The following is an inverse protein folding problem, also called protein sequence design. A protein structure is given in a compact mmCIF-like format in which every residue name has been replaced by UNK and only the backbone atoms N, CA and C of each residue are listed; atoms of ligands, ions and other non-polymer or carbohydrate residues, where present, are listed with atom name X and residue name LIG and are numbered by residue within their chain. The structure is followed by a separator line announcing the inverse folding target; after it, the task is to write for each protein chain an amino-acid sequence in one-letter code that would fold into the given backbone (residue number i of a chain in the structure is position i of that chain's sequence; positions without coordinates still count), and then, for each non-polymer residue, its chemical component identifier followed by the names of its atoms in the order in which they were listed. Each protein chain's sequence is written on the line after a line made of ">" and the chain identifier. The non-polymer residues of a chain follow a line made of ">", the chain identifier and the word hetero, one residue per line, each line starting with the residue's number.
data_IF_420399554592
#
_entry.id   IF_420399554592
#
_cell.length_a   1.000
_cell.length_b   1.000
_cell.length_c   1.000
_cell.angle_alpha   90.00
_cell.angle_beta   90.00
_cell.angle_gamma   90.00
#
_symmetry.space_group_name_H-M   'P 1'
#
loop_
_entity.id
_entity.type
_entity.pdbx_description
1 polymer ?
#
# COMPACT_ATOMS: atom_id res chain seq x y z
N UNK A 1 26.56 -11.26 -71.08
CA UNK A 1 24.79 -11.02 -70.27
C UNK A 1 24.56 -12.18 -68.68
N UNK A 2 24.51 -11.70 -67.98
CA UNK A 2 23.97 -11.98 -66.65
C UNK A 2 25.36 -12.07 -65.72
N UNK A 3 26.15 -10.95 -64.99
CA UNK A 3 26.82 -11.15 -63.85
C UNK A 3 25.76 -10.97 -62.68
N UNK A 4 25.97 -11.36 -61.83
CA UNK A 4 25.15 -11.38 -60.39
C UNK A 4 25.80 -11.00 -59.89
N UNK A 5 25.76 -9.70 -59.53
CA UNK A 5 26.52 -9.14 -58.36
C UNK A 5 25.86 -9.61 -57.20
N UNK A 6 26.54 -9.21 -55.97
CA UNK A 6 25.68 -10.57 -54.35
C UNK A 6 25.09 -9.22 -53.88
N UNK A 7 23.87 -10.28 -53.94
CA UNK A 7 22.18 -9.85 -52.80
C UNK A 7 22.90 -9.48 -51.63
N UNK A 8 22.26 -8.10 -51.31
CA UNK A 8 22.00 -7.54 -49.61
C UNK A 8 21.11 -8.81 -49.09
N UNK A 9 21.82 -9.28 -47.62
CA UNK A 9 21.10 -10.32 -47.03
C UNK A 9 18.98 -9.80 -46.38
N UNK A 10 18.74 -9.31 -46.66
CA UNK A 10 17.44 -8.88 -46.78
C UNK A 10 16.53 -9.61 -45.18
N UNK A 11 17.05 -9.27 -44.13
CA UNK A 11 16.64 -9.96 -42.82
C UNK A 11 15.13 -9.60 -42.90
N UNK A 12 13.72 -9.90 -42.99
CA UNK A 12 12.69 -9.87 -43.23
C UNK A 12 12.16 -10.13 -41.35
N UNK A 13 11.41 -9.26 -41.30
CA UNK A 13 10.91 -9.36 -39.55
C UNK A 13 9.60 -8.76 -39.71
N UNK A 14 8.56 -9.86 -39.67
CA UNK A 14 6.93 -9.97 -39.38
C UNK A 14 6.22 -9.71 -37.80
N UNK A 15 6.24 -8.59 -37.98
CA UNK A 15 5.65 -7.64 -36.42
C UNK A 15 3.92 -7.82 -36.50
N UNK A 16 3.13 -8.62 -36.17
CA UNK A 16 2.05 -9.14 -35.29
C UNK A 16 1.42 -8.15 -34.68
N UNK A 17 2.01 -7.28 -33.90
CA UNK A 17 1.60 -6.52 -32.60
C UNK A 17 2.16 -5.03 -32.94
N UNK A 18 1.41 -4.22 -33.21
CA UNK A 18 1.36 -2.68 -33.31
C UNK A 18 1.68 -2.19 -32.05
N UNK A 19 2.89 -2.68 -31.14
CA UNK A 19 3.21 -2.02 -30.28
C UNK A 19 4.42 -0.95 -30.46
N UNK A 20 4.31 0.26 -30.33
CA UNK A 20 4.99 1.33 -31.09
C UNK A 20 6.50 1.27 -29.94
N UNK A 21 6.85 0.35 -28.77
CA UNK A 21 8.41 0.11 -28.57
C UNK A 21 8.87 -0.65 -29.20
N UNK A 22 8.23 -1.35 -30.21
CA UNK A 22 9.24 -2.37 -30.83
C UNK A 22 9.52 -1.77 -32.26
N UNK A 23 8.81 -0.70 -32.86
CA UNK A 23 9.36 0.23 -34.17
C UNK A 23 10.10 0.80 -33.74
N UNK A 24 10.05 1.53 -32.31
CA UNK A 24 11.13 2.66 -31.77
C UNK A 24 12.55 2.02 -31.84
N UNK A 25 12.64 0.35 -31.10
CA UNK A 25 13.46 -0.48 -31.06
C UNK A 25 14.03 -0.92 -32.21
N UNK A 26 13.24 -0.81 -33.36
CA UNK A 26 13.72 -1.56 -34.75
C UNK A 26 14.48 -0.08 -35.51
N UNK A 27 14.08 1.56 -35.27
CA UNK A 27 14.85 2.52 -35.67
C UNK A 27 16.09 2.63 -35.09
N UNK A 28 16.52 2.00 -33.81
CA UNK A 28 17.36 1.91 -32.98
C UNK A 28 18.51 1.12 -33.53
N UNK A 29 17.97 -0.16 -33.59
CA UNK A 29 18.57 -1.23 -34.45
C UNK A 29 19.36 -0.90 -35.74
N UNK A 30 18.37 -0.49 -36.86
CA UNK A 30 18.82 0.21 -38.10
C UNK A 30 20.33 1.15 -37.98
N UNK A 31 20.03 2.15 -37.01
CA UNK A 31 20.78 2.76 -37.22
C UNK A 31 22.52 2.14 -36.19
N UNK A 32 22.21 1.01 -35.96
CA UNK A 32 23.43 0.45 -35.69
C UNK A 32 24.19 -0.74 -36.42
N UNK A 33 22.87 -0.84 -37.47
CA UNK A 33 23.48 -1.92 -38.74
C UNK A 33 23.27 -1.39 -39.89
N UNK A 34 23.83 -0.26 -40.47
CA UNK A 34 24.39 0.26 -41.92
C UNK A 34 23.75 -0.53 -42.66
N UNK A 35 24.78 -2.00 -42.64
CA UNK A 35 25.08 -2.94 -43.97
C UNK A 35 23.49 -4.07 -44.32
N UNK A 36 22.50 -3.72 -43.60
CA UNK A 36 21.90 -4.70 -43.38
C UNK A 36 20.37 -3.80 -43.10
N UNK A 37 19.79 -4.00 -44.39
CA UNK A 37 18.45 -3.36 -45.02
C UNK A 37 17.30 -4.36 -44.48
N UNK A 38 16.59 -4.16 -43.29
CA UNK A 38 15.51 -4.76 -43.11
C UNK A 38 14.02 -4.08 -43.51
N UNK A 39 13.81 -5.42 -43.88
CA UNK A 39 12.01 -4.67 -44.24
C UNK A 39 10.95 -5.13 -43.27
N UNK A 40 10.27 -4.20 -42.95
CA UNK A 40 9.44 -4.35 -41.63
C UNK A 40 7.90 -4.36 -42.01
N UNK A 41 6.84 -5.52 -41.96
CA UNK A 41 5.54 -5.71 -42.75
C UNK A 41 4.44 -5.20 -41.51
N UNK A 42 3.67 -4.41 -41.53
CA UNK A 42 2.69 -3.88 -40.70
C UNK A 42 1.55 -5.07 -41.12
N UNK A 43 0.99 -6.17 -39.96
CA UNK A 43 -0.53 -6.36 -40.52
C UNK A 43 -1.43 -5.62 -39.83
N UNK A 44 -1.88 -4.87 -39.93
CA UNK A 44 -3.29 -4.23 -39.51
C UNK A 44 -4.43 -4.58 -39.96
N UNK A 45 -5.61 -5.33 -39.33
CA UNK A 45 -7.01 -5.36 -39.24
C UNK A 45 -7.74 -4.10 -39.19
N UNK A 46 -8.41 -4.01 -40.81
CA UNK A 46 -9.21 -2.26 -40.85
C UNK A 46 -10.66 -2.58 -39.63
N UNK A 47 -10.76 -1.68 -39.15
CA UNK A 47 -11.57 -1.67 -38.41
C UNK A 47 -11.60 -1.94 -37.16
N UNK A 48 -11.25 -3.00 -36.35
CA UNK A 48 -10.93 -3.76 -35.64
C UNK A 48 -10.19 -2.87 -34.11
N UNK A 49 -10.57 -3.46 -32.55
CA UNK A 49 -10.22 -2.52 -31.43
C UNK A 49 -8.58 -2.87 -31.69
N UNK A 50 -7.73 -3.15 -32.31
CA UNK A 50 -6.08 -3.29 -32.60
C UNK A 50 -5.50 -2.01 -33.21
N UNK A 51 -6.48 -2.05 -34.57
CA UNK A 51 -6.32 -0.12 -35.23
C UNK A 51 -6.19 0.73 -34.39
N UNK A 52 -7.63 0.56 -33.37
CA UNK A 52 -8.23 2.05 -32.84
C UNK A 52 -7.44 1.84 -31.68
N UNK A 53 -6.31 1.37 -30.85
CA UNK A 53 -5.71 1.29 -30.15
C UNK A 53 -4.26 1.73 -30.24
N UNK A 54 -3.92 1.70 -31.59
CA UNK A 54 -2.74 1.31 -32.44
C UNK A 54 -2.65 3.31 -32.21
N UNK A 55 -3.72 3.90 -32.92
CA UNK A 55 -3.81 5.11 -33.30
C UNK A 55 -4.38 5.86 -32.21
N UNK A 56 -4.75 5.38 -30.98
CA UNK A 56 -4.90 6.41 -30.16
C UNK A 56 -4.10 6.02 -29.41
N UNK A 57 -3.20 5.62 -29.33
CA UNK A 57 -1.55 5.56 -28.64
C UNK A 57 -0.77 6.65 -29.22
N UNK A 58 -0.68 6.36 -31.09
CA UNK A 58 0.28 7.63 -31.49
C UNK A 58 -0.38 8.74 -31.01
N UNK A 59 -1.58 8.95 -30.95
CA UNK A 59 -2.30 10.43 -30.94
C UNK A 59 -2.01 10.90 -29.41
N UNK A 60 -2.60 9.92 -28.25
CA UNK A 60 -1.88 10.51 -27.09
C UNK A 60 -0.81 10.54 -27.17
N UNK A 61 0.59 10.38 -27.36
CA UNK A 61 1.50 10.25 -27.53
C UNK A 61 1.73 11.67 -27.95
N UNK A 62 1.77 11.81 -29.62
CA UNK A 62 2.08 13.17 -29.97
C UNK A 62 1.25 14.25 -29.32
N UNK A 63 -0.10 14.19 -28.78
CA UNK A 63 -0.48 15.24 -27.58
C UNK A 63 0.15 15.75 -26.61
N UNK A 64 0.54 14.69 -26.03
CA UNK A 64 1.83 14.01 -24.95
C UNK A 64 2.84 15.31 -25.12
N UNK A 65 3.37 14.75 -26.06
CA UNK A 65 5.24 15.45 -26.95
C UNK A 65 4.77 17.06 -26.86
N UNK A 66 3.62 17.43 -27.51
CA UNK A 66 3.15 19.03 -27.81
C UNK A 66 2.71 19.94 -26.54
N UNK A 67 2.04 19.10 -25.89
CA UNK A 67 1.36 19.84 -24.49
C UNK A 67 2.99 20.14 -23.64
N UNK A 68 3.80 19.05 -23.90
CA UNK A 68 4.56 19.22 -22.89
C UNK A 68 5.52 20.53 -23.71
N UNK A 69 6.00 20.54 -25.05
CA UNK A 69 6.65 21.94 -25.82
C UNK A 69 5.97 22.90 -25.24
N UNK A 70 4.82 23.20 -25.29
CA UNK A 70 3.93 24.36 -25.12
C UNK A 70 4.02 24.57 -23.85
N UNK A 71 4.16 24.29 -22.61
CA UNK A 71 4.45 24.63 -21.38
C UNK A 71 5.70 24.57 -21.42
N UNK A 72 6.79 23.47 -22.02
CA UNK A 72 8.25 24.64 -21.36
C UNK A 72 8.24 25.31 -22.63
N UNK A 73 7.44 26.10 -23.52
CA UNK A 73 7.79 27.42 -23.81
C UNK A 73 7.00 28.58 -23.48
N UNK A 74 6.42 28.14 -22.46
CA UNK A 74 5.40 29.25 -21.44
C UNK A 74 6.38 29.09 -20.04
N UNK A 75 6.67 28.25 -19.83
CA UNK A 75 7.14 28.30 -17.71
C UNK A 75 8.42 28.72 -17.91
N UNK A 76 8.49 29.68 -17.27
CA UNK A 76 9.82 30.37 -16.66
C UNK A 76 10.26 29.62 -14.99
N UNK A 77 11.45 28.72 -15.97
CA UNK A 77 11.85 27.81 -14.59
C UNK A 77 12.97 28.58 -13.40
N UNK A 78 12.88 29.06 -12.15
CA UNK A 78 13.47 29.79 -11.73
C UNK A 78 14.80 29.14 -11.63
N UNK A 79 16.05 30.00 -11.95
CA UNK A 79 17.57 29.48 -12.17
C UNK A 79 17.97 28.22 -10.98
N UNK A 80 16.99 28.23 -9.58
CA UNK A 80 17.10 27.57 -8.32
C UNK A 80 16.71 26.34 -8.53
N UNK A 81 15.43 25.86 -9.17
CA UNK A 81 14.35 24.88 -9.64
C UNK A 81 15.28 23.43 -10.09
N UNK A 82 16.55 24.19 -10.67
CA UNK A 82 16.98 23.12 -11.65
C UNK A 82 18.04 21.82 -11.02
N UNK A 83 17.92 21.96 -9.29
CA UNK A 83 18.02 21.02 -8.06
C UNK A 83 20.08 21.01 -8.37
N UNK A 84 20.42 21.89 -9.54
CA UNK A 84 21.88 21.41 -9.55
C UNK A 84 22.99 21.90 -8.27
N UNK A 85 22.37 23.27 -7.57
CA UNK A 85 23.38 23.89 -6.09
C UNK A 85 21.80 23.22 -4.95
N UNK A 86 22.63 22.92 -3.83
CA UNK A 86 22.09 22.74 -2.63
C UNK A 86 20.77 23.88 -1.82
N UNK A 87 20.55 24.99 -2.40
CA UNK A 87 19.86 26.07 -2.65
C UNK A 87 18.44 25.80 -3.19
N UNK A 88 17.84 24.54 -3.28
CA UNK A 88 16.52 24.42 -4.09
C UNK A 88 15.46 24.30 -2.31
N UNK A 89 14.67 25.12 -2.54
CA UNK A 89 13.70 25.41 -2.06
C UNK A 89 12.96 24.67 -1.03
N UNK A 90 12.84 23.04 -1.65
CA UNK A 90 11.77 22.00 -0.91
C UNK A 90 13.41 21.61 0.25
N UNK A 91 14.43 22.07 -0.18
CA UNK A 91 15.50 21.30 0.74
C UNK A 91 15.62 21.58 2.30
N UNK A 92 15.20 23.20 1.91
CA UNK A 92 14.88 24.57 3.01
C UNK A 92 13.74 23.44 4.17
N UNK A 93 14.51 23.26 4.94
CA UNK A 93 13.64 22.63 6.57
C UNK A 93 12.96 23.93 6.95
N UNK A 94 11.78 23.81 7.17
CA UNK A 94 10.68 25.34 7.52
C UNK A 94 10.98 24.27 9.39
N UNK A 95 12.05 25.16 10.39
CA UNK A 95 12.14 25.35 11.33
C UNK A 95 11.55 25.78 12.00
N UNK A 96 10.56 24.87 12.64
CA UNK A 96 9.60 25.74 14.34
C UNK A 96 10.20 27.01 14.82
N UNK A 97 11.65 26.99 14.98
CA UNK A 97 12.38 28.11 15.54
C UNK A 97 12.42 29.13 14.76
N UNK A 98 12.53 29.46 13.69
CA UNK A 98 12.60 30.70 12.61
C UNK A 98 11.49 32.00 13.36
N UNK A 99 10.45 31.55 13.95
CA UNK A 99 9.38 32.30 14.40
C UNK A 99 9.87 32.92 16.07
N UNK A 100 10.20 31.92 16.68
CA UNK A 100 10.53 32.47 18.30
C UNK A 100 11.95 33.35 18.37
N UNK A 101 13.13 32.63 17.19
CA UNK A 101 14.14 33.38 16.64
C UNK A 101 13.90 35.24 16.61
N UNK A 102 13.45 35.63 15.75
CA UNK A 102 12.62 37.20 15.53
C UNK A 102 11.94 37.59 16.45
N UNK A 103 12.09 36.92 17.83
CA UNK A 103 11.04 37.49 19.12
C UNK A 103 12.87 37.52 20.18
N UNK A 104 14.09 37.00 19.83
CA UNK A 104 15.19 36.74 20.60
C UNK A 104 16.32 37.61 19.84
N UNK A 105 15.80 38.40 18.87
CA UNK A 105 16.70 38.98 18.23
C UNK A 105 16.70 40.57 18.76
N UNK A 106 15.59 40.70 19.59
CA UNK A 106 15.49 42.07 20.13
C UNK A 106 15.63 42.21 21.34
N UNK A 107 16.80 41.17 22.14
CA UNK A 107 17.31 41.49 23.51
C UNK A 107 19.16 40.79 23.57
N UNK A 108 19.51 41.30 22.62
CA UNK A 108 21.29 41.52 22.44
C UNK A 108 21.71 42.89 23.51
N UNK A 109 21.45 42.16 25.08
CA UNK A 109 22.34 42.45 26.00
C UNK A 109 23.40 41.97 25.72
N UNK A 110 23.88 41.60 25.79
CA UNK A 110 25.63 40.86 25.62
C UNK A 110 26.44 40.75 27.25
N UNK A 111 25.37 39.30 28.29
CA UNK A 111 26.57 39.81 29.53
C UNK A 111 26.55 37.79 30.08
N UNK A 112 27.33 37.66 29.35
CA UNK A 112 27.73 36.29 30.76
C UNK A 112 27.31 34.99 30.17
N UNK A 113 27.70 34.31 29.71
CA UNK A 113 27.98 33.01 30.09
C UNK A 113 26.69 31.65 29.84
N UNK A 114 25.81 31.88 29.30
CA UNK A 114 24.77 30.66 28.95
C UNK A 114 25.38 29.61 28.04
N UNK A 115 25.42 28.31 28.53
CA UNK A 115 25.88 27.00 28.17
C UNK A 115 25.12 27.16 26.83
N UNK A 116 25.52 26.89 25.64
CA UNK A 116 24.79 25.97 24.22
C UNK A 116 24.40 25.56 24.51
N UNK A 117 22.81 25.39 25.18
CA UNK A 117 21.67 24.24 24.85
C UNK A 117 21.85 23.50 23.58
N UNK A 118 22.43 22.65 23.38
CA UNK A 118 22.53 21.82 22.28
C UNK A 118 20.87 21.37 21.51
N UNK A 119 20.67 22.10 20.47
CA UNK A 119 19.25 22.15 19.98
C UNK A 119 19.45 20.63 19.68
N UNK A 120 18.64 20.06 20.38
CA UNK A 120 18.30 18.60 20.74
C UNK A 120 17.08 18.45 18.99
N UNK A 121 17.76 18.19 17.84
CA UNK A 121 16.82 18.04 16.87
C UNK A 121 15.35 16.52 16.99
N UNK A 122 14.20 16.86 16.99
CA UNK A 122 13.54 16.14 17.60
C UNK A 122 13.78 14.96 16.73
N UNK A 123 13.30 13.28 16.99
CA UNK A 123 13.27 12.49 16.55
C UNK A 123 11.84 11.26 16.26
N UNK A 124 11.86 11.11 15.19
CA UNK A 124 10.61 10.10 14.93
C UNK A 124 11.25 8.85 14.78
N UNK A 125 10.67 7.80 15.34
CA UNK A 125 10.60 6.63 14.69
C UNK A 125 9.77 6.48 13.50
N UNK A 126 9.81 6.06 12.17
CA UNK A 126 8.70 5.63 11.26
C UNK A 126 8.96 4.28 10.68
N UNK A 127 8.06 3.10 10.68
CA UNK A 127 7.96 1.87 9.74
C UNK A 127 8.41 2.56 8.34
N UNK A 128 9.11 1.15 8.16
CA UNK A 128 9.82 1.10 5.99
C UNK A 128 8.55 1.18 5.55
N UNK A 129 7.72 0.45 5.91
CA UNK A 129 6.15 0.11 5.19
C UNK A 129 5.45 1.89 4.76
N UNK A 130 5.46 3.07 5.90
CA UNK A 130 5.23 3.96 5.86
C UNK A 130 5.08 5.16 5.08
N UNK A 131 6.85 4.77 4.48
CA UNK A 131 7.56 5.75 3.54
C UNK A 131 6.84 6.09 2.27
N UNK A 132 5.89 4.69 1.86
CA UNK A 132 4.77 4.93 0.96
C UNK A 132 3.67 6.15 0.93
N UNK A 133 3.95 6.40 1.85
CA UNK A 133 2.74 8.34 1.97
C UNK A 133 3.67 9.08 2.46
N UNK A 134 3.11 10.57 2.20
CA UNK A 134 3.61 11.75 2.57
C UNK A 134 4.24 12.18 3.63
N UNK A 135 3.12 11.48 4.57
CA UNK A 135 3.57 12.15 6.03
C UNK A 135 5.51 12.02 6.38
N UNK A 136 6.01 11.07 5.99
CA UNK A 136 7.50 11.24 6.68
C UNK A 136 8.33 12.26 5.54
N UNK A 137 7.77 12.69 4.38
CA UNK A 137 8.27 13.76 3.82
C UNK A 137 7.98 14.78 4.42
N UNK A 138 6.78 15.25 5.18
CA UNK A 138 6.66 16.40 5.59
C UNK A 138 6.83 16.59 6.84
N UNK A 139 6.96 15.21 7.81
CA UNK A 139 8.24 15.95 8.89
C UNK A 139 9.18 16.15 8.89
N UNK A 140 9.69 15.55 7.45
CA UNK A 140 11.44 15.65 7.43
C UNK A 140 11.30 17.46 7.12
N UNK A 141 10.73 17.66 6.07
CA UNK A 141 10.60 19.37 5.93
C UNK A 141 10.18 20.09 6.88
N UNK A 142 9.81 19.76 8.43
CA UNK A 142 9.65 20.64 9.48
C UNK A 142 10.19 20.26 10.20
N UNK A 143 11.79 19.80 9.85
CA UNK A 143 12.80 19.55 10.93
C UNK A 143 12.63 19.05 11.77
N UNK A 144 11.98 18.07 11.98
CA UNK A 144 11.88 16.73 12.51
C UNK A 144 12.90 15.17 11.73
N UNK A 145 13.52 14.92 12.56
CA UNK A 145 14.74 13.60 11.72
C UNK A 145 13.91 12.53 12.01
N UNK A 146 13.87 11.63 11.40
CA UNK A 146 13.41 10.16 10.61
C UNK A 146 14.35 9.11 10.51
N UNK A 147 14.20 8.22 11.67
CA UNK A 147 14.70 7.03 11.93
C UNK A 147 13.88 5.94 11.50
N UNK A 148 14.35 5.77 10.01
CA UNK A 148 13.58 4.48 9.52
C UNK A 148 13.39 3.28 10.19
N UNK A 149 12.62 2.51 10.59
CA UNK A 149 12.52 0.91 11.45
C UNK A 149 11.63 0.30 11.12
N UNK A 150 11.98 -1.18 11.13
CA UNK A 150 10.83 -2.22 10.66
C UNK A 150 10.22 -2.57 12.07
N UNK A 151 9.27 -1.98 12.55
CA UNK A 151 8.43 -2.01 13.71
C UNK A 151 7.10 -2.78 13.54
N UNK A 152 7.12 -3.87 14.17
CA UNK A 152 5.41 -5.16 14.22
C UNK A 152 4.20 -3.99 15.19
N UNK A 153 4.50 -3.22 15.85
CA UNK A 153 3.01 -2.35 16.36
C UNK A 153 3.35 -0.70 16.09
N UNK A 154 2.21 -0.22 15.89
CA UNK A 154 2.18 1.28 15.32
C UNK A 154 3.08 1.25 13.97
N UNK A 155 2.81 2.45 13.52
CA UNK A 155 3.62 3.20 11.80
C UNK A 155 4.30 4.15 12.63
N UNK A 156 4.27 4.99 13.49
CA UNK A 156 5.23 6.21 13.93
C UNK A 156 5.04 5.99 15.47
N UNK A 157 6.62 6.15 16.10
CA UNK A 157 6.84 6.16 17.47
C UNK A 157 7.26 7.48 17.73
N UNK A 158 6.76 8.68 18.67
CA UNK A 158 6.68 9.90 18.56
C UNK A 158 7.67 9.38 19.67
N UNK A 159 7.39 9.41 21.24
CA UNK A 159 7.93 9.10 22.29
C UNK A 159 8.08 7.39 22.76
N UNK A 160 9.13 7.24 23.72
CA UNK A 160 8.92 5.82 24.18
C UNK A 160 7.55 5.13 24.56
N UNK A 161 6.97 6.36 25.15
CA UNK A 161 5.29 5.88 25.97
C UNK A 161 4.04 6.28 24.39
N UNK A 162 4.27 6.92 23.60
CA UNK A 162 3.71 6.92 22.63
C UNK A 162 3.63 6.29 21.35
N UNK A 163 2.74 5.45 20.67
CA UNK A 163 2.28 5.08 19.46
C UNK A 163 1.70 5.40 18.70
N UNK A 164 1.63 5.42 17.52
CA UNK A 164 0.60 6.21 16.71
C UNK A 164 0.50 4.92 15.45
N UNK A 165 -0.60 4.99 15.24
CA UNK A 165 -1.47 3.98 14.16
C UNK A 165 -1.82 5.24 12.89
N UNK A 166 -1.55 5.02 12.18
CA UNK A 166 -2.57 5.97 10.74
C UNK A 166 -3.13 5.27 10.14
N UNK A 167 -4.22 5.89 10.08
CA UNK A 167 -5.23 5.28 8.87
C UNK A 167 -5.74 6.60 8.14
N UNK A 168 -6.01 5.95 6.48
CA UNK A 168 -6.83 6.93 5.85
C UNK A 168 -8.05 5.90 5.90
N UNK A 169 -9.48 6.92 5.74
CA UNK A 169 -10.56 6.90 5.84
C UNK A 169 -11.12 5.71 4.95
N UNK A 170 -10.71 5.33 3.75
CA UNK A 170 -10.64 4.21 3.26
C UNK A 170 -10.23 2.63 4.11
N UNK A 171 -9.12 2.57 4.49
CA UNK A 171 -8.38 1.98 4.99
C UNK A 171 -9.34 2.01 6.49
N UNK A 172 -9.79 3.27 6.95
CA UNK A 172 -10.57 2.65 8.47
C UNK A 172 -11.54 1.97 8.10
N UNK A 173 -12.16 2.11 7.25
CA UNK A 173 -13.81 1.44 7.12
C UNK A 173 -13.45 0.14 6.63
N UNK A 174 -12.24 0.12 5.79
CA UNK A 174 -11.83 -1.53 5.84
C UNK A 174 -11.21 -2.39 6.86
N UNK A 175 -10.75 -1.47 7.76
CA UNK A 175 -10.13 -2.04 8.33
C UNK A 175 -11.05 -2.42 9.73
N UNK A 176 -12.15 -1.74 10.14
CA UNK A 176 -13.41 -2.01 10.89
C UNK A 176 -14.14 -3.22 10.64
N UNK A 177 -14.46 -3.17 9.28
CA UNK A 177 -15.30 -4.40 9.10
C UNK A 177 -14.59 -5.32 9.40
N UNK A 178 -13.29 -5.91 8.73
CA UNK A 178 -12.38 -6.80 8.82
C UNK A 178 -12.14 -7.32 10.15
N UNK A 179 -12.66 -5.97 11.40
CA UNK A 179 -11.83 -6.66 12.85
C UNK A 179 -9.98 -6.08 12.85
N UNK A 180 -9.26 -6.29 11.51
CA UNK A 180 -8.00 -5.84 11.72
C UNK A 180 -8.11 -4.77 12.60
N UNK A 181 -8.44 -3.55 13.04
CA UNK A 181 -8.41 -2.55 13.32
C UNK A 181 -8.79 -2.37 15.15
N UNK A 182 -8.91 -3.71 15.37
CA UNK A 182 -9.52 -4.09 17.20
C UNK A 182 -8.01 -4.89 17.61
N UNK A 183 -7.26 -5.44 16.38
CA UNK A 183 -6.28 -6.38 16.73
C UNK A 183 -5.44 -5.50 17.00
N UNK A 184 -5.02 -4.68 16.24
CA UNK A 184 -3.97 -3.79 15.97
C UNK A 184 -3.90 -2.65 17.38
N UNK A 185 -5.15 -2.25 17.56
CA UNK A 185 -5.55 -1.47 19.02
C UNK A 185 -5.13 -2.12 19.97
N UNK A 186 -5.53 -3.14 20.24
CA UNK A 186 -5.19 -4.26 21.42
C UNK A 186 -3.87 -4.57 21.20
N UNK A 187 -2.71 -4.52 20.06
CA UNK A 187 -1.22 -4.89 20.33
C UNK A 187 -0.53 -3.35 20.92
N UNK A 188 -1.29 -2.31 20.28
CA UNK A 188 -0.55 -0.81 20.65
C UNK A 188 -1.23 -0.46 22.22
N UNK A 189 -1.77 -1.17 22.56
CA UNK A 189 -2.82 -1.13 23.86
C UNK A 189 -1.73 -1.75 25.27
N UNK A 190 -1.06 -2.92 24.42
CA UNK A 190 -0.50 -3.52 25.36
C UNK A 190 0.76 -3.18 25.61
N UNK A 191 1.28 -2.18 24.75
CA UNK A 191 2.71 -2.43 24.57
C UNK A 191 3.18 -0.85 25.11
N UNK A 192 2.48 0.24 24.37
CA UNK A 192 2.58 1.50 24.70
C UNK A 192 1.71 2.21 25.86
N UNK A 193 1.85 3.10 26.97
CA UNK A 193 1.00 3.31 27.47
C UNK A 193 -0.13 4.47 27.27
N UNK A 194 0.22 5.45 25.61
CA UNK A 194 -0.33 6.18 25.06
C UNK A 194 -0.31 5.85 23.43
N UNK A 195 -1.53 4.61 23.49
CA UNK A 195 -1.60 4.34 21.98
C UNK A 195 -3.00 5.85 21.48
N UNK A 196 -1.56 5.96 20.37
CA UNK A 196 -2.82 6.91 19.49
C UNK A 196 -3.61 6.31 17.85
N UNK A 197 -4.90 6.67 17.62
CA UNK A 197 -5.24 6.39 16.27
C UNK A 197 -5.48 7.36 15.59
N UNK A 198 -4.48 7.86 14.44
CA UNK A 198 -4.28 8.75 13.71
C UNK A 198 -5.44 8.82 12.52
N UNK A 199 -6.74 9.02 12.41
CA UNK A 199 -7.30 9.34 11.37
C UNK A 199 -7.27 10.51 10.20
N UNK A 200 -5.87 10.81 9.03
CA UNK A 200 -6.35 11.14 8.16
C UNK A 200 -7.27 11.51 7.09
N UNK A 201 -7.24 12.10 6.42
CA UNK A 201 -8.18 12.84 5.38
C UNK A 201 -7.25 13.53 4.45
N UNK A 202 -7.41 13.18 3.05
CA UNK A 202 -7.11 13.86 2.23
C UNK A 202 -7.37 15.06 1.60
N UNK A 203 -6.64 15.82 1.69
CA UNK A 203 -6.40 16.88 0.63
C UNK A 203 -7.59 17.34 0.38
N UNK A 204 -7.79 16.50 -1.05
CA UNK A 204 -8.32 17.17 -2.10
C UNK A 204 -9.99 16.47 -1.96
N UNK A 205 -10.73 15.88 -0.41
CA UNK A 205 -11.46 15.72 -0.28
C UNK A 205 -12.16 16.54 0.91
N UNK A 206 -13.63 16.55 1.03
CA UNK A 206 -14.24 17.48 2.26
C UNK A 206 -13.67 16.79 3.74
N UNK A 207 -13.66 17.78 4.62
CA UNK A 207 -13.42 17.35 5.70
C UNK A 207 -14.65 17.12 6.80
N UNK A 208 -15.03 16.33 6.17
CA UNK A 208 -16.46 15.77 6.88
C UNK A 208 -15.94 14.01 6.65
N UNK A 209 -16.31 13.57 7.97
CA UNK A 209 -17.24 11.94 7.93
C UNK A 209 -18.29 12.20 6.87
N UNK A 210 -18.86 13.25 7.20
CA UNK A 210 -20.42 13.44 7.36
C UNK A 210 -21.09 14.47 6.12
N UNK A 211 -20.86 13.96 4.53
CA UNK A 211 -21.51 14.81 3.34
C UNK A 211 -22.43 13.84 3.52
N UNK A 212 -22.09 12.66 3.04
CA UNK A 212 -23.47 11.78 2.86
C UNK A 212 -23.75 10.60 3.51
N UNK A 213 -22.73 10.82 5.30
CA UNK A 213 -23.00 9.41 5.70
C UNK A 213 -23.71 9.69 7.26
N UNK A 214 -24.00 10.82 6.99
CA UNK A 214 -25.16 11.50 8.39
C UNK A 214 -26.67 11.90 8.11
N UNK A 215 -26.41 12.94 7.29
CA UNK A 215 -27.49 13.90 6.98
C UNK A 215 -28.53 13.52 5.87
N UNK A 216 -28.07 12.33 4.82
CA UNK A 216 -29.34 11.94 4.07
C UNK A 216 -30.12 10.89 4.50
N UNK A 217 -31.93 11.19 4.98
CA UNK A 217 -32.91 10.51 5.12
C UNK A 217 -32.37 9.01 4.38
N UNK A 218 -31.60 8.76 3.44
CA UNK A 218 -31.26 7.51 2.80
C UNK A 218 -30.79 6.61 3.55
N UNK A 219 -30.77 5.49 4.23
CA UNK A 219 -29.97 4.86 5.19
C UNK A 219 -29.33 3.85 4.54
N UNK A 220 -28.41 4.37 3.92
CA UNK A 220 -26.51 3.74 3.42
C UNK A 220 -26.53 3.04 4.93
N UNK A 221 -27.05 1.28 5.07
CA UNK A 221 -26.35 0.95 6.63
C UNK A 221 -25.15 1.03 7.20
N UNK A 222 -24.00 1.47 6.23
CA UNK A 222 -22.45 1.52 6.43
C UNK A 222 -21.96 2.62 7.17
N UNK A 223 -22.67 3.25 6.92
CA UNK A 223 -21.97 5.00 7.57
C UNK A 223 -22.32 4.46 9.07
N UNK A 224 -23.87 4.30 9.78
CA UNK A 224 -24.12 3.70 10.95
C UNK A 224 -23.36 3.10 11.18
N UNK A 225 -22.82 1.74 10.94
CA UNK A 225 -21.87 0.81 11.30
C UNK A 225 -20.52 1.20 11.13
N UNK A 226 -20.03 2.02 10.66
CA UNK A 226 -19.02 2.59 10.96
C UNK A 226 -18.63 2.85 12.10
N UNK A 227 -19.84 3.95 12.37
CA UNK A 227 -19.75 5.01 13.54
C UNK A 227 -20.11 4.16 14.76
N UNK A 228 -21.14 3.18 15.21
CA UNK A 228 -20.83 2.88 16.23
C UNK A 228 -19.68 1.71 16.31
N UNK A 229 -19.15 0.77 15.30
CA UNK A 229 -17.96 0.01 15.62
C UNK A 229 -16.80 1.02 16.05
N UNK A 230 -16.40 2.50 15.71
CA UNK A 230 -15.66 3.04 16.05
C UNK A 230 -15.92 3.42 17.72
N UNK A 231 -17.21 3.77 17.94
CA UNK A 231 -17.94 3.63 19.50
C UNK A 231 -17.61 2.54 20.43
N UNK A 232 -18.09 1.48 19.42
CA UNK A 232 -17.71 0.10 20.35
C UNK A 232 -15.81 0.18 20.85
N UNK A 233 -14.88 0.61 19.67
CA UNK A 233 -13.62 0.49 19.71
C UNK A 233 -13.27 1.19 20.92
N UNK A 234 -13.37 2.26 21.14
CA UNK A 234 -13.43 3.37 22.09
C UNK A 234 -14.24 2.67 23.75
N UNK A 235 -15.07 1.97 23.56
CA UNK A 235 -15.46 1.70 24.62
C UNK A 235 -14.44 0.87 25.69
N UNK A 236 -14.19 -0.15 24.15
CA UNK A 236 -12.87 -1.62 24.65
C UNK A 236 -11.61 -1.53 24.63
N UNK A 237 -11.20 -0.01 24.53
CA UNK A 237 -9.98 0.63 24.58
C UNK A 237 -9.84 2.17 25.37
N UNK A 238 -10.16 2.19 26.09
CA UNK A 238 -10.50 3.42 27.25
C UNK A 238 -9.01 4.31 27.15
N UNK A 239 -8.02 3.28 27.30
CA UNK A 239 -6.86 4.55 26.67
C UNK A 239 -6.27 4.83 25.62
N UNK A 240 -7.55 4.09 24.11
CA UNK A 240 -6.77 4.87 22.74
C UNK A 240 -7.27 6.02 22.83
N UNK A 241 -6.60 6.79 22.12
CA UNK A 241 -6.71 8.50 21.48
C UNK A 241 -6.89 8.68 20.25
N UNK A 242 -8.29 9.62 19.50
CA UNK A 242 -7.83 9.14 18.16
C UNK A 242 -8.00 10.72 17.64
N UNK A 243 -7.01 10.75 17.00
CA UNK A 243 -6.84 12.64 16.41
C UNK A 243 -7.39 12.54 15.12
N UNK A 244 -8.28 13.40 15.05
CA UNK A 244 -9.02 13.50 13.58
C UNK A 244 -7.69 14.69 12.56
N UNK A 245 -7.04 14.57 11.64
CA UNK A 245 -5.97 15.48 10.75
C UNK A 245 -6.47 15.58 9.59
N UNK A 246 -6.95 17.16 9.02
CA UNK A 246 -7.42 17.36 8.01
C UNK A 246 -6.56 16.89 6.71
N UNK A 247 -4.90 17.14 7.15
CA UNK A 247 -4.16 16.83 5.87
C UNK A 247 -2.52 15.85 6.43
N UNK A 248 -1.95 15.55 5.94
CA UNK A 248 -0.79 15.21 6.41
C UNK A 248 0.04 16.53 7.14
N UNK A 249 0.17 17.78 6.16
CA UNK A 249 0.86 18.65 6.54
C UNK A 249 0.28 19.14 8.79
N UNK A 250 -1.00 19.22 8.63
CA UNK A 250 -1.74 19.83 9.91
C UNK A 250 -0.84 18.15 11.08
N UNK A 251 -0.48 17.09 10.31
CA UNK A 251 -0.25 15.76 11.14
C UNK A 251 0.55 16.14 11.67
N UNK A 252 2.03 17.01 10.97
CA UNK A 252 3.44 17.00 11.06
C UNK A 252 3.33 18.13 12.06
N UNK A 253 2.33 19.38 12.20
CA UNK A 253 2.43 20.46 13.31
C UNK A 253 1.94 19.59 14.77
N UNK A 254 0.61 18.58 14.53
CA UNK A 254 0.11 17.87 15.88
C UNK A 254 1.61 16.97 16.37
N UNK A 255 2.37 15.79 15.79
CA UNK A 255 3.31 15.92 16.09
C UNK A 255 4.42 16.39 16.66
N UNK A 256 4.44 17.36 15.80
CA UNK A 256 5.75 18.34 16.88
C UNK A 256 5.20 19.01 18.00
N UNK A 257 3.64 19.11 18.00
CA UNK A 257 3.42 19.89 19.46
C UNK A 257 3.44 18.45 20.29
N UNK A 258 2.82 17.58 19.91
CA UNK A 258 2.98 16.43 20.57
C UNK A 258 4.14 15.53 21.15
N UNK A 259 5.53 16.17 20.65
CA UNK A 259 7.02 15.84 21.32
C UNK A 259 7.15 16.59 21.94
N UNK A 260 6.58 17.81 21.74
CA UNK A 260 7.26 19.09 22.33
C UNK A 260 7.53 18.80 24.38
N UNK A 261 8.97 18.78 24.57
CA UNK A 261 8.82 18.71 26.39
C UNK A 261 9.44 16.99 26.65
N UNK A 262 8.89 15.93 26.00
CA UNK A 262 9.14 14.67 25.84
C UNK A 262 10.81 14.08 25.63
N UNK A 263 11.08 12.79 26.32
CA UNK A 263 12.23 12.46 25.89
C UNK A 263 11.89 11.66 24.36
N UNK A 264 12.85 11.28 23.85
CA UNK A 264 13.61 10.79 22.47
C UNK A 264 13.28 9.44 22.69
N UNK A 265 12.58 8.78 21.92
CA UNK A 265 12.39 7.14 21.18
C UNK A 265 13.82 6.37 20.88
N UNK A 266 14.38 5.31 21.43
CA UNK A 266 15.12 4.18 21.27
C UNK A 266 14.50 3.57 19.86
N UNK A 267 15.60 3.51 18.71
CA UNK A 267 15.52 1.77 17.59
C UNK A 267 15.27 1.17 18.65
N UNK A 268 16.52 0.56 19.27
CA UNK A 268 16.47 -0.44 20.29
C UNK A 268 15.59 -1.28 21.04
N UNK A 269 14.82 -0.44 21.66
CA UNK A 269 13.59 -0.84 22.30
C UNK A 269 12.64 -1.03 21.54
N UNK A 270 12.14 0.02 20.17
CA UNK A 270 10.87 -0.39 19.27
C UNK A 270 11.17 -1.63 18.65
N UNK A 271 12.23 -2.12 18.21
CA UNK A 271 12.30 -3.40 17.85
C UNK A 271 12.11 -4.46 18.96
N UNK A 272 12.42 -4.37 20.27
CA UNK A 272 12.63 -4.97 21.31
C UNK A 272 10.91 -6.27 21.77
N UNK A 273 10.11 -4.97 21.67
CA UNK A 273 8.74 -5.18 22.08
C UNK A 273 8.03 -6.50 21.70
N UNK A 274 8.55 -7.15 20.58
CA UNK A 274 7.93 -8.32 20.25
C UNK A 274 8.94 -9.50 20.49
N UNK A 275 9.77 -10.08 20.53
CA UNK A 275 10.84 -10.72 20.57
C UNK A 275 10.02 -12.09 21.65
N UNK A 276 9.52 -11.52 22.99
CA UNK A 276 9.12 -12.13 23.99
C UNK A 276 7.66 -12.88 24.02
N UNK A 277 7.08 -12.42 22.80
CA UNK A 277 5.19 -13.21 23.07
C UNK A 277 4.96 -14.39 21.79
N UNK A 278 5.63 -14.35 21.09
CA UNK A 278 5.81 -15.32 19.83
C UNK A 278 6.29 -16.09 20.32
N UNK A 279 7.19 -17.57 20.78
CA UNK A 279 7.84 -17.97 20.27
C UNK A 279 8.04 -18.58 18.70
N UNK A 280 6.92 -18.67 18.33
CA UNK A 280 6.58 -19.07 16.69
C UNK A 280 7.31 -18.87 15.58
N UNK A 281 7.57 -17.13 16.37
CA UNK A 281 8.40 -16.56 14.74
C UNK A 281 9.86 -17.22 14.53
N UNK A 282 10.06 -18.26 15.11
CA UNK A 282 11.13 -19.02 14.51
C UNK A 282 10.65 -19.93 13.46
N UNK A 283 10.11 -19.72 12.77
CA UNK A 283 9.11 -20.16 11.57
C UNK A 283 10.22 -19.57 9.89
N UNK A 284 10.81 -18.85 9.87
CA UNK A 284 12.12 -18.48 9.27
C UNK A 284 12.43 -19.77 8.20
N UNK A 285 12.37 -21.10 8.40
CA UNK A 285 12.98 -22.13 8.13
C UNK A 285 12.06 -22.75 7.14
N UNK A 286 10.96 -22.22 6.44
CA UNK A 286 9.64 -23.07 5.87
C UNK A 286 9.70 -21.65 4.76
N UNK A 287 9.11 -22.38 3.54
CA UNK A 287 8.47 -21.54 2.68
C UNK A 287 7.05 -20.56 2.97
N UNK A 288 7.02 -19.05 3.06
CA UNK A 288 5.58 -19.00 3.47
C UNK A 288 4.33 -19.42 2.62
N UNK A 289 4.70 -19.54 1.57
CA UNK A 289 3.44 -19.58 0.33
C UNK A 289 2.64 -21.28 0.82
N UNK A 290 3.72 -22.34 1.07
CA UNK A 290 3.29 -23.72 2.06
C UNK A 290 2.72 -23.25 2.92
N UNK A 291 3.25 -22.46 4.02
CA UNK A 291 2.88 -22.64 5.38
C UNK A 291 1.38 -21.97 5.17
N UNK A 292 1.10 -20.97 4.38
CA UNK A 292 -0.08 -20.15 4.59
C UNK A 292 -1.06 -21.04 3.58
N UNK A 293 -0.43 -22.26 2.74
CA UNK A 293 -1.68 -23.23 2.16
C UNK A 293 -2.13 -23.80 2.88
N UNK A 294 -1.04 -24.67 3.64
CA UNK A 294 -1.63 -25.73 4.07
C UNK A 294 -2.42 -25.00 5.64
N UNK A 295 -2.16 -23.81 6.29
CA UNK A 295 -3.09 -23.13 7.12
C UNK A 295 -4.27 -23.20 6.95
N UNK A 296 -4.36 -23.26 5.47
CA UNK A 296 -6.01 -22.81 5.25
C UNK A 296 -6.57 -24.33 4.80
N UNK A 297 -6.22 -25.38 4.67
CA UNK A 297 -6.67 -26.73 4.70
C UNK A 297 -7.71 -27.10 6.12
N UNK A 298 -8.22 -27.55 5.94
CA UNK A 298 -9.59 -28.14 6.84
C UNK A 298 -8.88 -29.36 8.11
N UNK A 299 -9.00 -28.86 9.09
CA UNK A 299 -8.74 -29.79 10.07
C UNK A 299 -6.85 -29.39 10.59
N UNK A 300 -6.27 -28.27 9.88
CA UNK A 300 -5.33 -27.51 9.96
C UNK A 300 -5.66 -26.28 11.56
N UNK A 301 -4.44 -25.85 12.07
CA UNK A 301 -4.49 -25.61 13.22
C UNK A 301 -3.39 -25.43 13.10
N UNK A 302 -3.02 -23.58 14.52
CA UNK A 302 -1.81 -23.47 14.53
C UNK A 302 -0.75 -23.93 15.42
N UNK A 303 -1.49 -25.10 16.12
CA UNK A 303 -0.76 -26.27 17.02
C UNK A 303 -0.39 -27.24 16.06
N UNK A 304 -0.92 -27.69 14.96
CA UNK A 304 -0.28 -29.18 14.75
C UNK A 304 0.54 -28.58 13.25
N UNK A 305 0.46 -27.36 12.69
CA UNK A 305 0.81 -26.92 11.58
C UNK A 305 2.12 -27.33 11.20
N UNK A 306 3.19 -26.79 12.26
CA UNK A 306 4.69 -27.51 12.17
C UNK A 306 4.69 -28.98 12.32
N UNK A 307 3.80 -29.62 12.78
CA UNK A 307 4.45 -31.16 12.88
C UNK A 307 3.95 -31.71 11.49
N UNK A 308 3.26 -30.83 10.56
CA UNK A 308 2.94 -31.50 9.11
C UNK A 308 4.17 -30.58 8.41
N UNK A 309 4.54 -29.18 8.21
CA UNK A 309 5.68 -28.65 7.72
C UNK A 309 7.05 -29.63 7.77
N UNK A 310 7.61 -30.18 9.72
CA UNK A 310 8.65 -31.07 9.91
C UNK A 310 8.82 -32.26 9.14
N UNK A 311 7.62 -33.17 9.59
CA UNK A 311 7.55 -34.44 8.68
C UNK A 311 7.16 -34.56 7.50
N UNK A 312 6.32 -33.72 6.61
CA UNK A 312 6.18 -33.28 4.89
C UNK A 312 7.23 -33.05 4.25
N UNK A 313 7.66 -33.71 3.45
CA UNK A 313 8.70 -32.83 2.38
C UNK A 313 8.05 -31.93 2.01
N UNK A 314 7.16 -32.50 1.03
CA UNK A 314 6.47 -31.80 -0.25
C UNK A 314 5.26 -32.17 -0.21
N UNK A 315 4.20 -31.08 -0.73
CA UNK A 315 3.03 -31.08 -0.48
C UNK A 315 2.10 -32.12 -1.29
N UNK A 316 2.71 -32.59 -2.78
CA UNK A 316 2.42 -34.08 -3.21
C UNK A 316 2.73 -35.70 -2.26
N UNK A 317 3.51 -35.33 -1.38
CA UNK A 317 3.71 -36.26 -0.61
C UNK A 317 2.73 -36.59 0.43
N UNK A 318 2.22 -35.37 1.01
CA UNK A 318 0.84 -35.01 2.12
C UNK A 318 -0.44 -35.68 0.99
N UNK A 319 -0.18 -35.90 -0.06
CA UNK A 319 -1.25 -36.47 -0.64
C UNK A 319 -1.21 -38.02 -1.15
N UNK A 320 0.00 -38.71 -0.54
CA UNK A 320 0.35 -40.40 -0.80
C UNK A 320 -0.18 -41.07 0.78
N UNK A 321 -0.38 -39.78 1.66
CA UNK A 321 -0.33 -40.52 3.46
C UNK A 321 -1.78 -41.42 3.65
N UNK A 322 -1.58 -42.13 4.06
CA UNK A 322 -2.69 -43.41 4.76
C UNK A 322 -3.48 -42.35 5.75
N UNK A 323 -4.94 -42.49 5.97
CA UNK A 323 -5.53 -41.79 6.91
C UNK A 323 -4.48 -41.74 8.38
N UNK A 324 -3.93 -43.33 8.33
CA UNK A 324 -3.39 -43.63 9.88
C UNK A 324 -2.31 -42.55 10.29
N UNK A 325 -1.71 -42.80 9.25
CA UNK A 325 -0.23 -41.90 9.32
C UNK A 325 -0.86 -40.20 9.29
N UNK A 326 -1.80 -39.55 8.49
CA UNK A 326 -2.19 -38.31 8.87
C UNK A 326 -2.34 -38.08 10.30
N UNK A 327 -3.42 -39.51 11.09
CA UNK A 327 -3.65 -39.30 12.27
C UNK A 327 -2.57 -39.11 13.50
N UNK A 328 -1.64 -40.15 13.04
CA UNK A 328 -0.42 -39.80 13.89
C UNK A 328 0.26 -38.35 13.84
N UNK A 329 -0.08 -37.75 12.77
CA UNK A 329 0.76 -36.26 12.26
C UNK A 329 -0.21 -35.64 13.32
N UNK A 330 -1.19 -35.34 13.43
CA UNK A 330 -2.21 -34.27 13.90
C UNK A 330 -2.56 -34.59 15.09
N UNK A 331 -2.61 -35.69 15.58
CA UNK A 331 -2.72 -36.45 17.17
C UNK A 331 -4.66 -36.50 17.26
N UNK A 332 -5.04 -35.76 16.47
CA UNK A 332 -6.34 -35.60 16.67
C UNK A 332 -7.46 -36.27 15.37
N UNK A 333 -7.66 -37.21 15.58
CA UNK A 333 -9.20 -38.17 15.05
C UNK A 333 -9.46 -37.36 13.74
N UNK A 334 -10.58 -36.17 14.63
CA UNK A 334 -11.10 -35.12 13.78
C UNK A 334 -10.37 -34.57 12.78
N UNK A 335 -9.43 -34.02 13.10
CA UNK A 335 -9.11 -32.76 12.23
C UNK A 335 -8.22 -33.60 11.30
N UNK A 336 -7.85 -35.21 11.74
CA UNK A 336 -7.25 -36.04 10.58
C UNK A 336 -8.41 -36.50 9.36
N UNK A 337 -9.30 -36.96 9.88
CA UNK A 337 -10.52 -37.32 9.06
C UNK A 337 -11.16 -36.14 7.91
N UNK A 338 -11.06 -35.00 8.72
CA UNK A 338 -11.24 -33.64 7.67
C UNK A 338 -10.25 -32.98 6.86
N UNK A 339 -9.04 -33.37 6.82
CA UNK A 339 -8.24 -33.19 6.19
C UNK A 339 -7.78 -34.35 5.33
N UNK A 340 -7.76 -35.83 5.71
CA UNK A 340 -8.23 -36.42 4.60
C UNK A 340 -9.46 -36.27 3.79
N UNK A 341 -10.42 -35.95 4.11
CA UNK A 341 -11.82 -36.13 3.06
C UNK A 341 -11.57 -34.95 2.14
N UNK A 342 -10.74 -33.74 2.54
CA UNK A 342 -11.00 -33.12 1.53
C UNK A 342 -9.74 -33.00 1.05
N UNK A 343 -8.35 -34.07 1.24
CA UNK A 343 -7.39 -34.16 0.20
C UNK A 343 -7.92 -35.15 -0.93
N UNK A 344 -8.35 -36.54 -0.69
CA UNK A 344 -8.83 -37.16 -1.41
C UNK A 344 -10.40 -37.42 -1.66
N UNK A 345 -11.77 -36.16 -1.37
CA UNK A 345 -12.49 -36.25 -1.95
C UNK A 345 -12.03 -35.30 -3.51
N UNK A 346 -13.35 -36.30 -4.18
CA UNK A 346 -13.41 -36.07 -5.94
C UNK A 346 -14.38 -35.01 -6.09
N UNK A 347 -13.75 -33.00 -6.32
CA UNK A 347 -14.74 -32.32 -6.81
C UNK A 347 -15.93 -32.49 -7.92
N UNK A 348 -16.86 -32.66 -7.40
CA UNK A 348 -17.93 -32.75 -8.45
C UNK A 348 -17.56 -31.23 -9.38
N UNK A 349 -18.01 -31.45 -10.31
CA UNK A 349 -18.09 -30.27 -11.07
C UNK A 349 -19.25 -29.65 -10.72
N UNK A 350 -19.66 -28.38 -10.75
CA UNK A 350 -20.98 -27.54 -10.58
C UNK A 350 -22.18 -28.12 -11.61
N UNK A 351 -22.99 -28.96 -11.47
CA UNK A 351 -23.66 -29.26 -12.73
C UNK A 351 -24.06 -28.01 -13.26
N UNK A 352 -24.18 -27.62 -14.41
CA UNK A 352 -24.82 -26.25 -14.94
C UNK A 352 -26.02 -26.70 -15.55
N UNK A 353 -26.78 -27.80 -14.70
CA UNK A 353 -28.30 -28.10 -15.51
C UNK A 353 -28.86 -28.05 -14.55
N UNK A 354 -29.12 -27.43 -13.40
CA UNK A 354 -30.34 -26.91 -12.45
C UNK A 354 -30.89 -25.11 -12.52
N UNK A 355 -29.64 -24.16 -13.25
CA UNK A 355 -30.00 -22.82 -13.32
C UNK A 355 -30.65 -22.13 -14.11
N UNK A 356 -31.56 -23.03 -15.20
CA UNK A 356 -32.38 -21.92 -16.40
C UNK A 356 -33.98 -22.89 -16.10
N UNK A 357 -34.20 -22.61 -14.93
CA UNK A 357 -35.73 -22.06 -15.04
C UNK A 357 -35.92 -21.49 -13.64
N UNK A 358 -35.40 -20.11 -14.67
CA UNK A 358 -35.50 -18.72 -13.89
C UNK A 358 -36.99 -18.70 -13.89
N UNK A 359 -37.81 -18.50 -12.77
CA UNK A 359 -39.35 -17.98 -12.42
C UNK A 359 -39.37 -16.64 -13.60
N UNK A 360 -40.12 -17.02 -14.27
CA UNK A 360 -40.39 -16.01 -14.80
C UNK A 360 -41.96 -15.10 -14.33
N UNK A 361 -41.49 -13.97 -13.62
CA UNK A 361 -42.25 -12.93 -12.94
C UNK A 361 -43.14 -12.42 -13.93
N UNK A 362 -44.40 -12.46 -13.91
CA UNK A 362 -44.92 -12.28 -14.57
C UNK A 362 -44.96 -10.68 -14.36
N UNK A 363 -44.04 -9.99 -15.18
CA UNK A 363 -44.74 -8.47 -15.18
C UNK A 363 -46.34 -7.95 -15.63
N UNK A 364 -47.21 -7.71 -15.07
CA UNK A 364 -47.70 -7.25 -15.04
C UNK A 364 -48.25 -5.96 -16.08
N UNK A 365 -48.82 -6.12 -17.59
CA UNK A 365 -49.12 -5.21 -18.46
C UNK A 365 -50.09 -4.33 -17.72
N UNK A 366 -49.50 -2.88 -17.19
CA UNK A 366 -50.43 -2.03 -16.94
C UNK A 366 -50.71 -0.81 -17.92
N UNK A 367 -51.47 -0.88 -18.85
CA UNK A 367 -51.71 -0.36 -20.04
C UNK A 367 -52.10 1.64 -19.21
N UNK A 368 -50.94 2.23 -20.51
CA UNK A 368 -50.97 3.57 -20.08
C UNK A 368 -52.20 4.08 -21.27
N UNK A 369 -53.42 4.61 -20.31
CA UNK A 369 -54.64 5.20 -20.78
C UNK A 369 -54.03 6.49 -20.53
N UNK A 370 -54.07 7.02 -21.96
CA UNK A 370 -53.92 8.50 -22.45
C UNK A 370 -55.20 9.24 -22.14
N UNK A 371 -55.41 10.39 -20.78
CA UNK A 371 -56.30 11.54 -21.16
C UNK A 371 -55.06 12.89 -21.01
#
# INVERSE_FOLDING_TARGET
>A
MLFLGPQPVVNSCNVCESHLPCQSSYNVWQARNEHAQCRVYFLIYKGTVEEQIYLTNIKREKNAFEFLIKEKASMVIPEYADGRNDDHPDLLRDSFDKNDEKSKNDLTRKAGGSSLEEVITPRIIVDMREFRSDLPSMLHKKGIEIDPATIEVGDYILTPEVCVERKSISDLIGSLSSGRLYNQAQAMTRYYKKPILLIEFDHNKPFHLQGRLFLSSDPSSSSKEVSAKLQLLTLHFPYLRIIWSPSPFATAEVFYMLKKGKPEPSVAEAQAVNKDTNPDFASENFNPLVKDFIAKLPGVTTKNINSILRNVKDIPHLLTFSFEEINQLLENSKNAKLLYEALHSVMKEPNQSENLVGKRTKFGKKALRRK
#
